data_IF_446363809797
#
_entry.id   IF_446363809797
#
_cell.length_a   1.000
_cell.length_b   1.000
_cell.length_c   1.000
_cell.angle_alpha   90.00
_cell.angle_beta   90.00
_cell.angle_gamma   90.00
#
_symmetry.space_group_name_H-M   'P 1'
#
loop_
_entity.id
_entity.type
_entity.pdbx_description
1 polymer ?
#
# COMPACT_ATOMS: atom_id res chain seq x y z
N UNK A 1 39.11 -15.89 -57.05
CA UNK A 1 39.20 -17.08 -56.20
C UNK A 1 38.12 -16.11 -54.79
N UNK A 2 36.81 -16.41 -54.27
CA UNK A 2 36.01 -15.54 -53.25
C UNK A 2 36.38 -16.26 -52.14
N UNK A 3 37.60 -15.67 -51.22
CA UNK A 3 37.60 -15.86 -50.34
C UNK A 3 36.60 -15.79 -49.15
N UNK A 4 36.01 -16.77 -48.64
CA UNK A 4 34.92 -17.08 -47.97
C UNK A 4 35.64 -16.38 -46.87
N UNK A 5 34.88 -15.67 -45.94
CA UNK A 5 35.17 -15.02 -44.72
C UNK A 5 34.41 -15.46 -43.77
N UNK A 6 35.10 -16.83 -43.15
CA UNK A 6 34.58 -17.56 -42.31
C UNK A 6 34.84 -15.93 -41.18
N UNK A 7 33.67 -15.61 -40.67
CA UNK A 7 33.28 -15.34 -39.55
C UNK A 7 33.59 -15.72 -38.43
N UNK A 8 35.00 -16.14 -37.98
CA UNK A 8 35.56 -17.02 -36.67
C UNK A 8 35.02 -17.06 -35.78
N UNK A 9 33.82 -17.12 -35.59
CA UNK A 9 33.39 -17.18 -33.69
C UNK A 9 34.40 -17.71 -33.17
N UNK A 10 34.42 -17.03 -31.92
CA UNK A 10 35.58 -17.52 -30.83
C UNK A 10 34.98 -18.83 -30.55
N UNK A 11 34.22 -19.70 -31.13
CA UNK A 11 33.76 -21.20 -30.21
C UNK A 11 35.11 -21.87 -29.53
N UNK A 12 35.18 -22.42 -29.07
CA UNK A 12 36.00 -23.34 -28.56
C UNK A 12 36.19 -24.71 -29.26
N UNK A 13 37.12 -25.77 -29.17
CA UNK A 13 37.46 -26.35 -29.90
C UNK A 13 36.40 -27.24 -29.52
N UNK A 14 36.60 -28.11 -28.06
CA UNK A 14 35.28 -29.05 -27.45
C UNK A 14 34.31 -28.41 -27.58
N UNK A 15 33.60 -27.28 -28.04
CA UNK A 15 32.13 -26.96 -28.14
C UNK A 15 32.00 -27.22 -29.80
N UNK A 16 33.02 -27.26 -30.84
CA UNK A 16 33.00 -27.39 -32.16
C UNK A 16 33.27 -28.93 -32.44
N UNK A 17 33.50 -29.95 -31.48
CA UNK A 17 33.31 -31.56 -31.32
C UNK A 17 32.27 -31.73 -30.82
N UNK A 18 31.43 -31.32 -29.91
CA UNK A 18 29.76 -31.56 -29.84
C UNK A 18 28.94 -30.98 -30.63
N UNK A 19 29.06 -30.14 -31.61
CA UNK A 19 28.53 -29.35 -32.80
C UNK A 19 27.56 -30.58 -33.32
N UNK A 20 26.43 -30.65 -33.91
CA UNK A 20 26.03 -31.07 -35.05
C UNK A 20 27.00 -31.13 -36.41
N UNK A 21 27.35 -31.71 -37.27
CA UNK A 21 27.92 -31.76 -38.48
C UNK A 21 26.98 -30.77 -39.34
N UNK A 22 25.72 -31.01 -39.75
CA UNK A 22 24.74 -30.52 -40.48
C UNK A 22 24.30 -29.34 -39.69
N UNK A 23 24.35 -28.42 -40.89
CA UNK A 23 24.14 -26.70 -40.60
C UNK A 23 22.55 -26.55 -40.32
N UNK A 24 21.68 -27.27 -40.52
CA UNK A 24 20.38 -27.36 -39.95
C UNK A 24 19.73 -28.17 -38.59
N UNK A 25 20.76 -29.43 -38.44
CA UNK A 25 20.70 -29.96 -36.70
C UNK A 25 21.34 -28.01 -36.21
N UNK A 26 22.28 -27.72 -36.44
CA UNK A 26 22.83 -26.59 -35.30
C UNK A 26 21.42 -25.96 -35.40
N UNK A 27 21.22 -25.28 -36.49
CA UNK A 27 19.82 -24.23 -36.06
C UNK A 27 18.88 -24.76 -35.46
N UNK A 28 18.60 -26.02 -35.16
CA UNK A 28 17.68 -26.64 -34.12
C UNK A 28 17.81 -26.41 -32.53
N UNK A 29 19.38 -27.11 -32.46
CA UNK A 29 20.43 -26.68 -31.63
C UNK A 29 20.18 -25.29 -30.45
N UNK A 30 20.62 -24.07 -31.54
CA UNK A 30 20.26 -22.57 -31.12
C UNK A 30 19.05 -22.31 -30.99
N UNK A 31 18.12 -22.96 -31.73
CA UNK A 31 16.38 -22.42 -31.43
C UNK A 31 16.30 -23.23 -30.01
N UNK A 32 16.75 -24.84 -30.00
CA UNK A 32 16.24 -25.04 -28.26
C UNK A 32 16.91 -24.47 -27.62
N UNK A 33 18.62 -23.73 -27.63
CA UNK A 33 18.85 -22.91 -26.38
C UNK A 33 18.46 -21.58 -26.58
N UNK A 34 17.78 -20.97 -27.16
CA UNK A 34 16.97 -20.02 -27.46
C UNK A 34 15.38 -20.27 -26.86
N UNK A 35 15.12 -21.27 -26.84
CA UNK A 35 13.47 -21.03 -26.67
C UNK A 35 13.91 -21.71 -25.17
N UNK A 36 14.74 -22.62 -24.56
CA UNK A 36 14.86 -22.63 -22.69
C UNK A 36 15.27 -21.06 -22.19
N UNK A 37 16.25 -20.56 -22.67
CA UNK A 37 16.70 -19.30 -22.15
C UNK A 37 15.92 -18.05 -22.09
N UNK A 38 14.82 -18.34 -23.06
CA UNK A 38 13.63 -17.65 -22.77
C UNK A 38 12.53 -18.36 -21.94
N UNK A 39 12.70 -19.68 -21.57
CA UNK A 39 11.51 -20.02 -20.54
C UNK A 39 11.79 -19.64 -19.37
N UNK A 40 13.67 -19.53 -19.48
CA UNK A 40 13.93 -19.62 -17.98
C UNK A 40 13.83 -17.96 -17.43
N UNK A 41 13.70 -16.83 -18.71
CA UNK A 41 13.84 -15.69 -18.29
C UNK A 41 12.14 -15.35 -17.87
N UNK A 42 11.11 -16.07 -18.83
CA UNK A 42 9.84 -15.85 -18.33
C UNK A 42 9.48 -16.61 -16.93
N UNK A 43 9.92 -17.55 -16.91
CA UNK A 43 9.67 -17.94 -15.20
C UNK A 43 10.48 -17.37 -14.08
N UNK A 44 11.88 -16.72 -14.04
CA UNK A 44 12.48 -15.95 -13.69
C UNK A 44 11.29 -14.46 -13.25
N UNK A 45 10.78 -13.74 -14.29
CA UNK A 45 9.95 -13.14 -14.15
C UNK A 45 8.78 -12.94 -13.74
N UNK A 46 7.64 -14.04 -14.11
CA UNK A 46 6.87 -14.48 -13.38
C UNK A 46 7.28 -14.86 -11.60
N UNK A 47 8.04 -15.12 -11.55
CA UNK A 47 8.01 -15.26 -9.84
C UNK A 47 8.83 -14.02 -8.94
N UNK A 48 9.53 -13.14 -10.01
CA UNK A 48 9.28 -11.64 -9.68
C UNK A 48 8.19 -10.82 -9.80
N UNK A 49 7.21 -11.08 -10.49
CA UNK A 49 5.74 -10.53 -9.96
C UNK A 49 4.94 -11.48 -9.08
N UNK A 50 4.69 -12.73 -8.81
CA UNK A 50 4.57 -13.19 -7.60
C UNK A 50 4.88 -12.28 -6.38
N UNK A 51 6.24 -12.12 -6.25
CA UNK A 51 6.60 -11.52 -5.10
C UNK A 51 5.79 -10.30 -4.95
N UNK A 52 6.18 -9.56 -5.80
CA UNK A 52 5.70 -8.16 -5.92
C UNK A 52 4.54 -7.82 -5.96
N UNK A 53 3.55 -9.20 -6.11
CA UNK A 53 1.97 -9.18 -6.13
C UNK A 53 1.59 -9.23 -4.70
N UNK A 54 2.59 -10.19 -3.86
CA UNK A 54 2.47 -10.47 -2.20
C UNK A 54 2.84 -9.22 -1.24
N UNK A 55 3.87 -8.70 -1.50
CA UNK A 55 4.54 -7.24 -1.14
C UNK A 55 3.64 -6.48 -1.08
N UNK A 56 3.09 -6.18 -2.62
CA UNK A 56 1.54 -5.22 -2.64
C UNK A 56 0.44 -5.19 -1.97
N UNK A 57 0.34 -6.56 -1.71
CA UNK A 57 -0.93 -7.41 -0.85
C UNK A 57 -0.58 -7.02 0.91
N UNK A 58 0.33 -7.29 1.06
CA UNK A 58 0.80 -6.71 2.79
C UNK A 58 0.52 -5.22 2.78
N UNK A 59 1.06 -4.54 1.77
CA UNK A 59 1.02 -3.22 1.84
C UNK A 59 -0.50 -2.75 2.25
N UNK A 60 -1.04 -3.28 1.38
CA UNK A 60 -2.79 -3.08 1.42
C UNK A 60 -3.49 -3.33 2.64
N UNK A 61 -2.87 -4.03 3.17
CA UNK A 61 -3.77 -4.98 4.32
C UNK A 61 -3.03 -3.76 5.33
N UNK A 62 -1.73 -3.15 5.45
CA UNK A 62 -0.70 -2.03 6.07
C UNK A 62 -1.90 -1.48 6.56
N UNK A 63 -2.19 -0.68 5.21
CA UNK A 63 -2.49 0.56 5.06
C UNK A 63 -4.28 0.32 5.56
N UNK A 64 -5.14 -0.81 5.19
CA UNK A 64 -6.29 -0.84 5.62
C UNK A 64 -6.33 -0.97 7.30
N UNK A 65 -5.33 -1.14 7.56
CA UNK A 65 -4.91 -1.55 9.38
C UNK A 65 -4.84 0.25 10.12
N UNK A 66 -3.92 1.13 8.95
CA UNK A 66 -3.38 2.32 9.85
C UNK A 66 -5.09 3.07 9.39
N UNK A 67 -6.03 3.03 8.32
CA UNK A 67 -7.13 3.17 8.37
C UNK A 67 -8.16 3.68 9.49
N UNK A 68 -8.22 1.87 10.14
CA UNK A 68 -8.88 2.21 10.67
C UNK A 68 -8.64 2.05 12.52
N UNK A 69 -7.41 2.53 12.43
CA UNK A 69 -6.86 3.26 13.31
C UNK A 69 -7.05 4.53 13.50
N UNK A 70 -7.17 4.79 12.49
CA UNK A 70 -7.28 6.81 12.31
C UNK A 70 -8.99 6.99 12.49
N UNK A 71 -10.02 5.82 12.36
CA UNK A 71 -11.38 5.95 12.21
C UNK A 71 -11.60 5.73 13.88
N UNK A 72 -10.35 5.02 14.36
CA UNK A 72 -10.97 4.99 15.48
C UNK A 72 -10.52 6.01 16.19
N UNK A 73 -9.57 6.49 16.27
CA UNK A 73 -8.74 8.12 16.61
C UNK A 73 -9.51 8.99 16.73
N UNK A 74 -10.34 9.07 15.44
CA UNK A 74 -11.20 10.12 15.08
C UNK A 74 -12.65 10.28 15.95
N UNK A 75 -12.82 8.95 16.35
CA UNK A 75 -14.40 9.33 16.75
C UNK A 75 -13.79 8.91 18.00
N UNK A 76 -12.51 8.71 18.93
CA UNK A 76 -12.50 8.93 20.54
C UNK A 76 -11.82 10.34 20.12
N UNK A 77 -11.44 11.13 19.68
CA UNK A 77 -11.41 12.62 19.84
C UNK A 77 -12.75 13.41 19.75
N UNK A 78 -13.23 12.94 18.76
CA UNK A 78 -14.89 13.62 18.78
C UNK A 78 -15.46 13.48 20.06
N UNK A 79 -15.52 12.19 20.83
CA UNK A 79 -16.09 12.02 22.13
C UNK A 79 -15.26 12.58 22.89
N UNK A 80 -14.08 12.89 22.80
CA UNK A 80 -13.50 13.34 24.26
C UNK A 80 -14.09 14.98 23.75
N UNK A 81 -13.47 15.80 22.91
CA UNK A 81 -14.26 16.79 22.83
C UNK A 81 -16.04 16.93 23.06
N UNK A 82 -16.87 16.13 22.60
CA UNK A 82 -17.92 16.71 23.30
C UNK A 82 -18.34 16.60 25.02
N UNK A 83 -17.26 15.81 25.47
CA UNK A 83 -17.35 15.34 27.02
C UNK A 83 -16.38 17.01 27.50
N UNK A 84 -15.48 17.44 26.72
CA UNK A 84 -14.74 18.24 27.22
C UNK A 84 -16.28 19.67 26.93
N UNK A 85 -16.90 19.75 25.83
CA UNK A 85 -18.12 20.82 26.00
C UNK A 85 -19.02 20.55 26.77
N UNK A 86 -19.63 19.78 27.61
CA UNK A 86 -20.09 19.15 28.45
C UNK A 86 -19.86 19.81 29.46
N UNK A 87 -18.46 19.24 30.23
CA UNK A 87 -17.67 20.12 31.25
C UNK A 87 -17.57 21.17 31.15
N UNK A 88 -17.21 21.94 30.39
CA UNK A 88 -17.08 23.67 30.23
C UNK A 88 -18.45 24.34 30.68
N UNK A 89 -19.70 23.43 29.76
CA UNK A 89 -21.20 24.32 29.96
C UNK A 89 -21.49 23.87 31.51
N UNK A 90 -21.38 22.64 31.89
CA UNK A 90 -21.36 22.45 33.82
C UNK A 90 -20.77 23.51 34.50
N UNK A 91 -19.46 23.63 34.28
CA UNK A 91 -18.74 24.73 34.51
C UNK A 91 -19.44 26.14 34.94
N UNK A 92 -19.92 26.56 33.60
CA UNK A 92 -20.47 27.83 33.68
C UNK A 92 -21.56 28.03 34.29
N UNK A 93 -22.60 26.85 34.43
CA UNK A 93 -23.52 26.67 35.11
C UNK A 93 -23.77 26.68 36.47
N UNK A 94 -22.71 25.81 37.18
CA UNK A 94 -22.26 25.84 38.59
C UNK A 94 -21.60 27.18 39.00
N UNK A 95 -20.80 27.86 37.97
CA UNK A 95 -20.16 29.37 38.36
C UNK A 95 -21.29 30.82 38.44
N UNK A 96 -22.10 30.76 37.45
CA UNK A 96 -23.23 31.39 37.40
C UNK A 96 -24.30 30.62 37.90
N UNK A 97 -24.31 30.42 39.72
CA UNK A 97 -25.99 29.98 40.22
C UNK A 97 -27.05 30.85 40.01
N UNK A 98 -27.07 31.98 39.24
CA UNK A 98 -28.33 32.83 39.31
C UNK A 98 -28.73 33.84 38.23
N UNK A 99 -28.79 33.17 36.97
CA UNK A 99 -29.68 33.47 36.06
C UNK A 99 -31.19 32.73 36.44
N UNK A 100 -31.54 32.76 37.70
CA UNK A 100 -33.22 32.85 37.88
C UNK A 100 -33.86 34.03 37.49
N UNK A 101 -34.80 34.08 37.16
CA UNK A 101 -35.48 35.00 36.76
C UNK A 101 -36.05 36.05 38.33
N UNK A 102 -36.10 37.02 38.29
CA UNK A 102 -36.48 38.01 39.34
C UNK A 102 -37.24 37.52 40.33
N UNK A 103 -36.76 37.03 42.20
CA UNK A 103 -38.01 36.65 42.82
C UNK A 103 -38.95 37.49 42.76
N UNK A 104 -39.62 36.44 42.76
CA UNK A 104 -41.45 36.59 43.18
C UNK A 104 -42.12 37.36 44.01
N UNK A 105 -40.91 37.57 45.53
CA UNK A 105 -41.61 37.84 45.99
C UNK A 105 -41.05 39.87 46.15
N UNK A 106 -40.28 40.05 45.06
CA UNK A 106 -40.83 41.64 45.64
C UNK A 106 -41.63 42.41 44.21
N UNK A 107 -42.68 41.41 43.73
CA UNK A 107 -44.03 41.91 43.40
C UNK A 107 -44.80 41.68 44.34
N UNK A 108 -44.85 41.20 45.78
CA UNK A 108 -45.60 40.92 46.92
C UNK A 108 -45.88 42.33 47.43
N UNK A 109 -44.33 43.01 47.94
CA UNK A 109 -44.44 44.09 48.36
C UNK A 109 -44.87 45.25 47.66
N UNK A 110 -45.10 45.42 46.51
CA UNK A 110 -45.13 46.55 45.59
C UNK A 110 -47.02 46.77 45.53
N UNK A 111 -47.41 45.51 45.84
CA UNK A 111 -49.19 45.24 46.04
C UNK A 111 -50.13 45.54 46.91
N UNK A 112 -49.48 45.79 48.34
CA UNK A 112 -49.83 46.44 49.59
C UNK A 112 -50.21 47.53 49.82
N UNK A 113 -49.84 48.65 48.67
CA UNK A 113 -49.57 50.21 49.62
C UNK A 113 -50.83 51.00 48.34
#
# INVERSE_FOLDING_TARGET
>A
MLAKESARFDISEELLEVLPSDPFEQLDVARKITSIALSTRVDALESEVSVLRDELTDRDNIISGLESQLESLDAALNEATDKLAVAEQDKVRIHNPFDEPEPVFAKLINSSY
#
